data_IF_393169502529
#
_entry.id   IF_393169502529
#
_cell.length_a   1.000
_cell.length_b   1.000
_cell.length_c   1.000
_cell.angle_alpha   90.00
_cell.angle_beta   90.00
_cell.angle_gamma   90.00
#
_symmetry.space_group_name_H-M   'P 1'
#
loop_
_entity.id
_entity.type
_entity.pdbx_description
1 polymer ?
#
# COMPACT_ATOMS: atom_id res chain seq x y z
N UNK A 1 11.34 -8.14 -0.92
CA UNK A 1 9.85 -8.70 -0.34
C UNK A 1 9.22 -7.51 1.07
N UNK A 2 8.63 -6.85 0.96
CA UNK A 2 8.03 -5.71 2.22
C UNK A 2 7.40 -7.06 2.75
N UNK A 3 7.64 -7.29 3.99
CA UNK A 3 6.61 -7.81 5.20
C UNK A 3 6.09 -6.78 5.65
N UNK A 4 4.38 -6.77 5.51
CA UNK A 4 3.94 -5.78 6.47
C UNK A 4 4.08 -6.44 8.21
N UNK A 5 4.24 -5.19 8.89
CA UNK A 5 3.55 -5.71 10.69
C UNK A 5 2.50 -5.25 10.72
N UNK A 6 1.86 -5.25 12.13
CA UNK A 6 0.55 -4.60 12.46
C UNK A 6 1.00 -3.32 12.77
N UNK A 7 0.25 -2.13 12.38
CA UNK A 7 0.61 -1.04 12.56
C UNK A 7 1.08 -0.22 11.23
N UNK A 8 1.16 -0.94 10.36
CA UNK A 8 2.20 -0.07 8.93
C UNK A 8 0.56 0.20 7.96
N UNK A 9 0.80 1.16 7.27
CA UNK A 9 -0.39 1.72 6.31
C UNK A 9 0.58 1.02 5.26
N UNK A 10 -0.63 0.40 4.36
CA UNK A 10 -0.87 -0.55 2.91
C UNK A 10 -1.81 0.60 1.98
N UNK A 11 -1.23 0.57 0.57
CA UNK A 11 -2.19 0.77 -0.79
C UNK A 11 -2.44 -0.68 -0.99
N UNK A 12 -3.96 -0.42 -1.59
CA UNK A 12 -4.68 -1.75 -1.92
C UNK A 12 -5.27 -0.81 -3.47
N UNK A 13 -4.68 -1.34 -4.59
CA UNK A 13 -5.17 -0.80 -6.03
C UNK A 13 -6.96 -0.62 -6.21
N UNK A 14 -7.36 0.80 -6.80
CA UNK A 14 -8.83 0.86 -6.24
C UNK A 14 -9.56 0.80 -5.25
N UNK A 15 -9.13 0.21 -3.88
CA UNK A 15 -9.58 0.46 -2.59
C UNK A 15 -8.95 1.29 -1.92
N UNK A 16 -7.96 1.78 -1.81
CA UNK A 16 -7.33 3.11 -1.13
C UNK A 16 -6.25 3.05 -0.04
N UNK A 17 -6.18 3.62 0.79
CA UNK A 17 -5.49 3.19 2.27
C UNK A 17 -5.92 2.44 3.16
N UNK A 18 -5.26 1.49 3.51
CA UNK A 18 -5.65 0.67 4.76
C UNK A 18 -4.68 0.56 5.58
N UNK A 19 -4.87 -0.10 6.81
CA UNK A 19 -4.01 0.17 8.23
C UNK A 19 -4.05 -1.43 8.24
N UNK A 20 -2.73 -2.03 8.48
CA UNK A 20 -2.33 -3.56 9.05
C UNK A 20 -3.02 -3.83 10.14
N UNK A 21 -4.08 -4.49 10.68
CA UNK A 21 -4.44 -4.69 12.29
C UNK A 21 -3.44 -5.93 13.00
N UNK A 22 -3.60 -6.75 11.98
CA UNK A 22 -2.72 -7.98 12.63
C UNK A 22 -2.56 -8.81 11.24
N UNK A 23 -1.63 -10.10 11.17
CA UNK A 23 -1.44 -11.10 10.58
C UNK A 23 -1.99 -12.30 11.13
N UNK A 24 -2.84 -13.23 10.43
CA UNK A 24 -3.39 -14.31 11.02
C UNK A 24 -3.02 -15.19 9.95
N UNK A 25 -2.84 -16.50 10.55
CA UNK A 25 -2.53 -17.99 10.03
C UNK A 25 -4.33 -18.70 9.45
N UNK A 26 -4.40 -18.57 8.83
CA UNK A 26 -6.12 -19.52 8.34
C UNK A 26 -5.55 -20.44 7.68
N UNK A 27 -6.44 -21.91 7.95
CA UNK A 27 -5.84 -22.98 7.55
C UNK A 27 -7.20 -22.96 6.17
N UNK A 28 -6.63 -23.21 4.80
CA UNK A 28 -7.51 -22.79 4.02
C UNK A 28 -7.66 -24.38 3.00
N UNK A 29 -8.11 -25.37 3.51
CA UNK A 29 -8.23 -26.59 2.88
C UNK A 29 -6.76 -27.58 4.16
N UNK A 30 -6.22 -28.23 3.43
CA UNK A 30 -5.02 -28.56 3.86
C UNK A 30 -3.77 -27.91 4.48
N UNK A 31 -3.83 -26.75 4.36
CA UNK A 31 -2.30 -26.02 4.27
C UNK A 31 -2.91 -24.83 5.08
N UNK A 32 -2.08 -24.26 6.26
CA UNK A 32 -1.84 -23.01 6.90
C UNK A 32 -1.35 -21.59 5.86
N UNK A 33 -2.43 -20.99 5.62
CA UNK A 33 -1.95 -19.66 4.85
C UNK A 33 -2.00 -18.30 6.10
N UNK A 34 -0.54 -17.57 5.64
CA UNK A 34 -0.72 -16.10 6.29
C UNK A 34 -1.66 -15.30 6.03
N UNK A 35 -2.37 -14.64 6.35
CA UNK A 35 -2.83 -13.20 6.26
C UNK A 35 -2.96 -12.54 6.37
N UNK A 36 -2.72 -11.08 5.94
CA UNK A 36 -3.09 -9.99 6.53
C UNK A 36 -4.26 -9.31 6.57
N UNK A 37 -4.62 -9.01 8.14
CA UNK A 37 -5.57 -8.38 8.12
C UNK A 37 -5.73 -6.98 8.47
N UNK A 38 -5.85 -6.13 6.86
CA UNK A 38 -5.64 -4.62 6.57
C UNK A 38 -7.39 -3.99 6.43
N UNK A 39 -7.61 -3.43 7.41
CA UNK A 39 -8.40 -2.41 7.82
C UNK A 39 -8.68 -1.10 6.64
N UNK A 40 -9.41 -0.60 5.68
CA UNK A 40 -9.39 0.14 4.75
C UNK A 40 -9.62 1.44 5.61
N UNK A 41 -9.31 2.41 5.14
CA UNK A 41 -9.28 3.73 6.56
C UNK A 41 -10.98 4.70 5.55
N UNK A 42 -10.73 4.21 4.32
CA UNK A 42 -12.33 4.76 3.48
C UNK A 42 -13.22 4.45 4.21
N UNK A 43 -13.38 3.13 4.34
CA UNK A 43 -14.67 2.47 4.51
C UNK A 43 -14.93 1.90 5.79
N UNK A 44 -14.08 1.39 6.76
CA UNK A 44 -13.82 0.56 7.49
C UNK A 44 -14.08 -0.84 7.49
N UNK A 45 -13.89 -1.16 6.22
CA UNK A 45 -14.63 -2.72 5.64
C UNK A 45 -12.52 -3.26 6.24
N UNK A 46 -13.01 -4.50 6.41
CA UNK A 46 -11.71 -5.68 6.79
C UNK A 46 -11.42 -6.41 5.50
N UNK A 47 -10.04 -6.62 4.82
CA UNK A 47 -9.39 -7.29 3.83
C UNK A 47 -8.62 -8.06 4.23
N UNK A 48 -8.79 -9.10 3.89
CA UNK A 48 -8.07 -10.52 4.07
C UNK A 48 -7.08 -10.50 3.03
N UNK A 49 -5.57 -10.53 2.98
CA UNK A 49 -4.43 -10.63 1.56
C UNK A 49 -3.62 -11.63 2.45
N UNK A 50 -3.67 -12.75 1.53
CA UNK A 50 -2.68 -13.61 1.68
C UNK A 50 -1.35 -13.41 1.13
N UNK A 51 -0.35 -13.69 2.56
CA UNK A 51 0.89 -13.14 2.51
C UNK A 51 1.90 -13.63 1.06
N UNK A 52 1.58 -14.50 0.64
CA UNK A 52 1.88 -15.02 -0.81
C UNK A 52 1.49 -14.24 -1.66
N UNK A 53 0.41 -14.25 -2.16
CA UNK A 53 -0.22 -13.20 -2.91
C UNK A 53 -0.25 -11.70 -2.58
N UNK A 54 0.01 -11.40 -1.43
CA UNK A 54 0.31 -10.25 -1.20
C UNK A 54 0.90 -9.02 -2.48
N UNK A 55 1.85 -9.29 -3.29
CA UNK A 55 2.80 -8.94 -3.86
C UNK A 55 2.05 -8.92 -5.77
N UNK A 56 1.57 -9.77 -5.67
CA UNK A 56 0.70 -10.25 -7.24
C UNK A 56 -0.79 -9.47 -7.33
N UNK A 57 -1.39 -8.72 -5.92
CA UNK A 57 -2.61 -8.64 -5.64
C UNK A 57 -2.19 -7.20 -5.77
N UNK A 58 -0.83 -6.15 -5.36
CA UNK A 58 -0.47 -5.57 -5.96
C UNK A 58 -0.49 -4.20 -4.48
N UNK A 59 -0.55 -5.34 -2.83
CA UNK A 59 -0.43 -4.50 -1.96
C UNK A 59 0.80 -4.05 -1.96
N UNK A 60 1.13 -2.49 -1.73
CA UNK A 60 2.32 -1.60 -1.46
C UNK A 60 2.34 -0.69 0.01
N UNK A 61 3.24 -0.56 0.58
CA UNK A 61 3.41 -0.16 1.43
C UNK A 61 3.56 1.73 0.79
N UNK A 62 2.94 2.36 1.93
CA UNK A 62 3.38 3.88 1.89
C UNK A 62 4.55 4.49 2.15
N UNK A 63 5.63 5.00 1.09
CA UNK A 63 6.91 6.08 1.02
C UNK A 63 6.70 6.44 2.12
N UNK A 64 7.63 7.11 2.81
CA UNK A 64 8.03 8.16 3.61
C UNK A 64 7.90 9.08 3.24
N UNK A 65 7.99 10.12 4.16
CA UNK A 65 7.17 11.48 3.61
C UNK A 65 8.20 12.05 3.09
N UNK A 66 9.61 12.17 3.19
CA UNK A 66 10.84 12.58 2.05
C UNK A 66 10.45 12.61 1.02
N UNK A 67 10.03 11.23 0.42
CA UNK A 67 9.39 11.05 -0.86
C UNK A 67 8.60 11.75 -1.94
N UNK A 68 7.97 12.62 -0.81
CA UNK A 68 6.72 12.87 -0.95
C UNK A 68 7.37 14.68 -1.31
N UNK A 69 8.20 15.05 -0.94
CA UNK A 69 9.11 15.92 -1.19
C UNK A 69 9.88 16.33 -2.76
N UNK A 70 10.27 15.51 -2.81
CA UNK A 70 10.92 14.78 -4.18
C UNK A 70 10.18 14.62 -5.38
N UNK A 71 9.26 13.99 -5.44
CA UNK A 71 7.70 14.12 -6.30
C UNK A 71 7.48 15.20 -6.65
N UNK A 72 7.17 16.04 -5.43
CA UNK A 72 6.79 17.66 -5.64
C UNK A 72 7.63 18.09 -6.41
N UNK A 73 8.93 18.26 -5.80
CA UNK A 73 9.73 19.10 -6.55
C UNK A 73 10.33 18.40 -8.43
N UNK A 74 9.72 16.91 -8.48
CA UNK A 74 9.90 16.79 -10.17
C UNK A 74 8.31 17.22 -11.05
N UNK A 75 7.26 17.58 -9.80
CA UNK A 75 6.41 18.37 -10.65
C UNK A 75 6.93 19.59 -10.99
N UNK A 76 7.24 20.12 -10.15
CA UNK A 76 7.62 22.02 -9.90
C UNK A 76 8.70 22.03 -11.49
N UNK A 77 9.75 21.15 -11.89
CA UNK A 77 10.90 21.38 -12.45
C UNK A 77 9.85 21.15 -14.00
N UNK A 78 8.85 20.16 -13.90
CA UNK A 78 8.30 20.07 -15.65
C UNK A 78 7.11 21.43 -15.87
N UNK A 79 7.05 22.47 -15.05
CA UNK A 79 6.05 23.55 -14.81
C UNK A 79 7.66 24.76 -15.54
N UNK A 80 8.17 24.81 -15.32
CA UNK A 80 9.25 26.03 -15.71
C UNK A 80 9.49 25.52 -17.12
N UNK A 81 10.15 24.55 -17.64
CA UNK A 81 10.08 24.33 -19.15
C UNK A 81 8.80 24.43 -19.81
N UNK A 82 7.53 24.82 -19.77
CA UNK A 82 6.46 24.92 -20.48
C UNK A 82 6.67 26.74 -20.36
N UNK A 83 6.81 27.38 -19.61
CA UNK A 83 6.70 28.77 -19.84
C UNK A 83 7.74 29.66 -20.66
N UNK A 84 8.51 28.55 -21.03
CA UNK A 84 9.88 29.47 -22.05
C UNK A 84 9.49 29.50 -23.49
N UNK A 85 8.41 29.47 -23.58
CA UNK A 85 7.48 28.92 -25.28
C UNK A 85 6.80 30.07 -26.03
N UNK A 86 6.69 31.03 -25.04
CA UNK A 86 6.02 32.50 -25.55
C UNK A 86 6.84 33.52 -25.18
#
# INVERSE_FOLDING_TARGET
MIKFKPGDLAVYPNYGVGKVISIEQKTMGTSEISCYVVSMVSSGSRVFVPVDSADQMGLRGITEPDCATDVYRCFKKKNSDLLKMN
#
